data_IF_477576454135
#
_entry.id   IF_477576454135
#
_cell.length_a   1.000
_cell.length_b   1.000
_cell.length_c   1.000
_cell.angle_alpha   90.00
_cell.angle_beta   90.00
_cell.angle_gamma   90.00
#
_symmetry.space_group_name_H-M   'P 1'
#
loop_
_entity.id
_entity.type
_entity.pdbx_description
1 polymer ?
#
# COMPACT_ATOMS: atom_id res chain seq x y z
N UNK A 1 16.69 -65.53 26.86
CA UNK A 1 15.82 -64.99 26.75
C UNK A 1 14.11 -65.52 26.14
N UNK A 2 13.47 -66.47 27.14
CA UNK A 2 12.12 -67.14 26.48
C UNK A 2 11.67 -66.91 25.30
N UNK A 3 10.45 -67.20 24.73
CA UNK A 3 10.24 -66.66 22.84
C UNK A 3 9.03 -65.79 23.48
N UNK A 4 8.52 -65.63 24.31
CA UNK A 4 7.49 -64.93 25.00
C UNK A 4 7.99 -64.19 25.57
N UNK A 5 9.22 -63.67 25.86
CA UNK A 5 10.10 -62.55 26.83
C UNK A 5 9.96 -61.47 25.20
N UNK A 6 10.83 -61.77 24.09
CA UNK A 6 11.36 -61.40 22.65
C UNK A 6 9.64 -60.90 22.24
N UNK A 7 8.96 -61.61 22.17
CA UNK A 7 7.41 -61.13 21.62
C UNK A 7 6.40 -60.20 23.00
N UNK A 8 6.82 -59.90 23.83
CA UNK A 8 6.57 -59.03 24.70
C UNK A 8 7.01 -57.51 24.15
N UNK A 9 8.48 -57.50 24.13
CA UNK A 9 9.32 -56.69 23.89
C UNK A 9 9.08 -56.16 22.36
N UNK A 10 9.03 -56.56 21.47
CA UNK A 10 8.30 -56.50 20.09
C UNK A 10 7.51 -55.73 19.62
N UNK A 11 6.35 -55.99 20.64
CA UNK A 11 5.22 -55.56 20.93
C UNK A 11 5.03 -54.06 21.83
N UNK A 12 5.89 -53.83 22.94
CA UNK A 12 6.11 -52.67 23.75
C UNK A 12 6.96 -51.67 21.94
N UNK A 13 7.95 -52.45 21.70
CA UNK A 13 8.30 -51.46 20.95
C UNK A 13 7.59 -50.96 19.82
N UNK A 14 6.71 -51.31 19.51
CA UNK A 14 5.96 -51.54 18.14
C UNK A 14 4.36 -50.06 18.53
N UNK A 15 4.20 -50.27 20.01
CA UNK A 15 4.05 -49.10 20.53
C UNK A 15 4.04 -48.14 20.94
N UNK A 16 5.50 -48.20 21.57
CA UNK A 16 5.85 -46.83 21.54
C UNK A 16 6.28 -46.30 20.35
N UNK A 17 6.66 -47.06 19.20
CA UNK A 17 6.60 -46.05 17.80
C UNK A 17 5.51 -45.86 17.25
N UNK A 18 4.28 -46.33 17.55
CA UNK A 18 3.50 -46.21 16.40
C UNK A 18 2.19 -45.04 17.37
N UNK A 19 2.31 -45.02 18.59
CA UNK A 19 1.52 -44.13 19.50
C UNK A 19 1.69 -42.94 18.80
N UNK A 20 2.95 -42.37 18.96
CA UNK A 20 3.56 -40.63 18.53
C UNK A 20 3.54 -40.48 16.74
N UNK A 21 3.44 -41.77 15.82
CA UNK A 21 3.09 -41.74 14.65
C UNK A 21 1.36 -41.42 14.57
N UNK A 22 1.04 -41.90 14.86
CA UNK A 22 -0.48 -41.95 14.98
C UNK A 22 -1.11 -40.47 15.94
N UNK A 23 -0.34 -39.65 16.47
CA UNK A 23 -0.44 -38.92 17.50
C UNK A 23 -0.20 -37.82 16.28
N UNK A 24 0.87 -37.79 15.75
CA UNK A 24 1.73 -36.28 15.12
C UNK A 24 0.61 -36.77 13.80
N UNK A 25 -0.02 -37.83 13.41
CA UNK A 25 -0.93 -38.26 12.15
C UNK A 25 -2.22 -37.22 12.64
N UNK A 26 -2.85 -37.60 13.42
CA UNK A 26 -3.98 -36.86 14.57
C UNK A 26 -3.67 -35.52 14.33
N UNK A 27 -2.17 -34.84 15.07
CA UNK A 27 -2.24 -33.55 14.87
C UNK A 27 -2.06 -32.84 13.05
N UNK A 28 -1.30 -33.17 12.55
CA UNK A 28 -1.69 -32.88 11.12
C UNK A 28 -3.06 -32.87 9.90
N UNK A 29 -3.34 -34.37 10.14
CA UNK A 29 -5.41 -34.42 9.79
C UNK A 29 -6.37 -32.98 10.67
N UNK A 30 -5.95 -32.79 12.07
CA UNK A 30 -6.67 -31.32 12.88
C UNK A 30 -6.19 -30.59 12.04
N UNK A 31 -5.07 -30.46 12.30
CA UNK A 31 -4.56 -28.53 11.62
C UNK A 31 -5.04 -28.25 9.78
N UNK A 32 -4.56 -29.93 8.68
CA UNK A 32 -5.30 -29.37 7.66
C UNK A 32 -6.81 -29.24 7.45
N UNK A 33 -7.71 -30.09 8.55
CA UNK A 33 -9.21 -30.17 8.66
C UNK A 33 -9.59 -28.52 9.50
N UNK A 34 -8.92 -27.77 9.86
CA UNK A 34 -9.27 -26.43 10.75
C UNK A 34 -8.81 -25.38 9.83
N UNK A 35 -7.73 -25.63 8.59
CA UNK A 35 -7.29 -24.80 7.66
C UNK A 35 -8.28 -24.60 7.09
N UNK A 36 -9.09 -25.81 6.08
CA UNK A 36 -10.20 -25.97 5.55
C UNK A 36 -11.49 -25.18 5.65
N UNK A 37 -11.31 -25.15 7.05
CA UNK A 37 -12.97 -24.82 8.19
C UNK A 37 -12.88 -23.64 8.02
N UNK A 38 -11.82 -22.80 8.26
CA UNK A 38 -11.29 -21.44 8.19
C UNK A 38 -11.22 -20.98 6.45
N UNK A 39 -10.59 -21.29 6.18
CA UNK A 39 -10.97 -21.26 4.30
C UNK A 39 -11.95 -21.08 3.92
N UNK A 40 -12.86 -21.91 4.23
CA UNK A 40 -14.28 -22.34 4.14
C UNK A 40 -15.15 -21.03 4.61
N UNK A 41 -15.14 -20.46 5.86
CA UNK A 41 -15.65 -19.91 6.19
C UNK A 41 -15.36 -18.06 5.85
N UNK A 42 -14.13 -17.93 5.64
CA UNK A 42 -13.33 -16.95 4.26
C UNK A 42 -14.03 -17.00 3.29
N UNK A 43 -14.45 -17.45 2.93
CA UNK A 43 -14.88 -17.79 0.92
C UNK A 43 -16.45 -17.39 1.04
N UNK A 44 -16.85 -17.72 2.63
CA UNK A 44 -18.41 -17.75 2.73
C UNK A 44 -18.74 -16.21 3.03
N UNK A 45 -17.80 -15.34 3.97
CA UNK A 45 -18.00 -14.08 4.03
C UNK A 45 -17.86 -13.07 2.84
N UNK A 46 -16.54 -13.87 2.30
CA UNK A 46 -16.59 -13.02 0.59
C UNK A 46 -17.64 -13.38 0.03
N UNK A 47 -17.85 -14.04 -0.19
CA UNK A 47 -19.19 -14.26 -1.31
C UNK A 47 -20.27 -13.44 -0.63
N UNK A 48 -20.51 -13.37 0.73
CA UNK A 48 -22.00 -12.75 1.08
C UNK A 48 -21.77 -11.61 0.77
N UNK A 49 -20.31 -11.07 1.41
CA UNK A 49 -20.44 -9.21 0.93
C UNK A 49 -20.40 -9.23 -0.41
N UNK A 50 -19.96 -9.74 -1.54
CA UNK A 50 -19.78 -9.32 -2.78
C UNK A 50 -17.86 -9.29 -3.01
N UNK A 51 -17.29 -9.83 -1.99
CA UNK A 51 -15.44 -9.64 -1.94
C UNK A 51 -15.65 -10.86 -3.01
N UNK A 52 -13.99 -10.74 -3.30
CA UNK A 52 -12.82 -11.96 -3.58
C UNK A 52 -12.61 -12.44 -2.94
N UNK A 53 -12.25 -14.12 -2.75
CA UNK A 53 -11.50 -14.76 -2.34
C UNK A 53 -10.26 -15.68 -2.99
N UNK A 54 -8.92 -14.98 -2.83
CA UNK A 54 -8.33 -15.62 -3.17
C UNK A 54 -6.69 -15.69 -2.77
N UNK A 55 -5.73 -16.91 -2.79
CA UNK A 55 -4.57 -16.74 -2.22
C UNK A 55 -4.55 -16.69 -0.08
N UNK A 56 -5.57 -17.13 0.17
CA UNK A 56 -5.86 -17.11 1.03
C UNK A 56 -6.35 -15.52 2.33
N UNK A 57 -6.14 -14.73 1.16
CA UNK A 57 -6.79 -13.25 1.49
C UNK A 57 -8.41 -12.97 0.98
N UNK A 58 -9.11 -12.27 1.62
CA UNK A 58 -10.33 -12.00 1.08
C UNK A 58 -10.14 -10.37 1.14
N UNK A 59 -10.61 -9.55 -0.43
CA UNK A 59 -10.23 -8.41 -0.81
C UNK A 59 -11.15 -7.56 -1.63
N UNK A 60 -11.75 -6.64 -2.06
CA UNK A 60 -12.62 -6.18 -2.71
C UNK A 60 -12.91 -4.49 -2.38
N UNK A 61 -14.00 -4.34 -2.90
CA UNK A 61 -14.50 -3.10 -2.70
C UNK A 61 -16.12 -3.37 -1.81
N UNK A 62 -16.06 -2.99 -0.54
CA UNK A 62 -16.99 -2.76 0.10
C UNK A 62 -17.52 -1.18 0.53
N UNK A 63 -18.72 -1.29 0.21
CA UNK A 63 -19.67 0.20 0.44
C UNK A 63 -18.73 1.20 -0.31
N UNK A 64 -17.96 0.85 -1.48
CA UNK A 64 -17.25 1.77 -2.36
C UNK A 64 -15.60 1.82 -1.61
N UNK A 65 -15.51 1.13 -0.81
CA UNK A 65 -14.12 1.34 0.05
C UNK A 65 -13.14 0.08 -0.26
N UNK A 66 -11.84 0.37 -0.11
CA UNK A 66 -11.21 -1.03 -0.64
C UNK A 66 -10.80 -1.45 0.70
N UNK A 67 -11.34 -2.85 1.17
CA UNK A 67 -10.95 -3.41 2.28
C UNK A 67 -9.71 -4.96 1.92
N UNK A 68 -9.27 -5.58 2.68
CA UNK A 68 -9.04 -6.71 2.99
C UNK A 68 -8.52 -7.43 4.07
N UNK A 69 -8.59 -8.55 4.17
CA UNK A 69 -8.61 -9.27 5.18
C UNK A 69 -7.99 -10.69 5.09
N UNK A 70 -6.70 -10.59 6.34
CA UNK A 70 -5.29 -11.64 5.89
C UNK A 70 -4.92 -12.14 7.17
N UNK A 71 -4.14 -13.55 7.16
CA UNK A 71 -3.36 -13.65 8.01
C UNK A 71 -2.20 -12.90 8.02
N UNK A 72 -1.50 -12.21 9.25
CA UNK A 72 -0.35 -12.01 9.28
C UNK A 72 0.35 -12.78 10.59
N UNK A 73 1.77 -13.12 10.78
CA UNK A 73 2.73 -13.70 11.18
C UNK A 73 3.78 -12.71 11.67
N UNK A 74 3.75 -11.99 13.16
CA UNK A 74 4.75 -11.15 13.90
C UNK A 74 5.44 -11.93 14.32
N UNK A 75 6.99 -11.31 14.49
CA UNK A 75 7.88 -11.74 15.77
C UNK A 75 8.98 -12.76 15.46
N UNK A 76 10.12 -13.10 15.57
CA UNK A 76 11.28 -13.88 15.69
C UNK A 76 11.53 -15.36 16.25
N UNK A 77 11.60 -16.31 15.50
CA UNK A 77 12.01 -17.77 16.51
C UNK A 77 10.89 -18.09 17.29
N UNK A 78 11.20 -18.03 18.48
CA UNK A 78 10.04 -18.67 19.32
C UNK A 78 8.90 -17.78 20.09
N UNK A 79 9.02 -16.40 19.90
CA UNK A 79 8.19 -15.44 19.41
C UNK A 79 7.02 -14.91 18.57
N UNK A 80 7.05 -16.00 17.92
CA UNK A 80 6.26 -16.25 16.56
C UNK A 80 4.81 -16.12 17.31
N UNK A 81 3.81 -14.85 16.91
CA UNK A 81 2.58 -15.12 16.57
C UNK A 81 1.74 -14.76 15.85
N UNK A 82 0.63 -15.44 15.34
CA UNK A 82 0.05 -15.11 14.03
C UNK A 82 -1.17 -14.33 14.50
N UNK A 83 -1.83 -13.31 13.35
CA UNK A 83 -2.71 -11.93 13.97
C UNK A 83 -3.72 -12.49 12.63
N UNK A 84 -5.09 -12.00 12.50
CA UNK A 84 -6.36 -11.76 11.69
C UNK A 84 -6.20 -10.52 11.82
N UNK A 85 -5.81 -9.79 10.30
CA UNK A 85 -5.45 -8.18 10.37
C UNK A 85 -6.51 -8.10 9.42
N UNK A 86 -7.77 -6.92 9.59
CA UNK A 86 -8.67 -6.24 8.88
C UNK A 86 -8.00 -5.08 8.17
N UNK A 87 -7.87 -5.11 7.20
CA UNK A 87 -7.33 -3.35 6.56
C UNK A 87 -8.11 -2.39 5.29
N UNK A 88 -8.15 -1.49 5.96
CA UNK A 88 -8.75 -1.03 4.67
C UNK A 88 -7.73 0.54 3.98
N UNK A 89 -7.67 0.99 2.85
CA UNK A 89 -6.96 1.85 1.99
C UNK A 89 -7.48 2.74 1.35
N UNK A 90 -7.24 4.15 2.26
CA UNK A 90 -8.50 5.02 1.21
C UNK A 90 -7.29 4.97 0.07
N UNK A 91 -8.25 5.69 -1.37
CA UNK A 91 -7.75 6.13 -2.59
C UNK A 91 -6.82 6.55 -2.68
N UNK A 92 -6.85 7.70 -1.96
CA UNK A 92 -5.10 8.53 -1.68
C UNK A 92 -4.82 8.70 -0.68
N UNK A 93 -3.58 8.62 -0.57
CA UNK A 93 -2.53 8.40 0.72
C UNK A 93 -2.80 9.92 1.68
N UNK A 94 -2.74 10.07 2.82
CA UNK A 94 -2.62 11.44 3.47
C UNK A 94 -1.39 11.93 3.39
N UNK A 95 -1.09 13.23 3.76
CA UNK A 95 0.28 13.69 3.94
C UNK A 95 0.26 14.34 5.47
N UNK A 96 0.22 13.57 6.50
CA UNK A 96 -0.59 14.12 7.58
C UNK A 96 1.02 13.95 8.86
N UNK A 97 1.22 12.69 7.87
CA UNK A 97 2.77 12.48 9.46
C UNK A 97 2.02 11.32 10.22
N UNK A 98 0.51 10.75 9.98
CA UNK A 98 -0.58 10.52 10.87
C UNK A 98 -0.21 9.27 11.46
N UNK A 99 -0.45 8.63 12.69
CA UNK A 99 -0.27 7.47 13.41
C UNK A 99 -1.56 7.62 14.72
N UNK A 100 -2.48 6.80 14.83
CA UNK A 100 -2.81 6.31 15.64
C UNK A 100 -3.49 5.01 16.27
N UNK A 101 -2.67 4.80 17.47
CA UNK A 101 -2.89 3.60 17.37
C UNK A 101 -3.99 3.59 19.35
N UNK A 102 -4.50 2.40 19.41
CA UNK A 102 -5.04 2.07 20.62
C UNK A 102 -3.67 1.87 21.74
N UNK A 103 -3.68 2.64 22.78
CA UNK A 103 -2.91 3.08 24.02
C UNK A 103 -3.12 1.66 24.36
N UNK A 104 -1.40 1.33 24.71
CA UNK A 104 -1.06 -0.21 25.82
C UNK A 104 -0.53 0.69 26.79
N UNK A 105 -1.20 -0.53 27.81
CA UNK A 105 -0.48 0.20 29.91
C UNK A 105 0.41 0.79 30.02
N UNK A 106 1.40 0.86 29.03
CA UNK A 106 2.58 1.50 29.02
C UNK A 106 2.91 2.43 28.14
N UNK A 107 1.89 2.91 27.40
CA UNK A 107 2.20 4.10 26.13
C UNK A 107 2.82 5.61 27.18
N UNK A 108 1.57 5.49 28.02
CA UNK A 108 1.52 6.66 28.93
C UNK A 108 3.23 6.93 29.47
N UNK A 109 3.53 6.24 30.25
CA UNK A 109 4.46 5.99 30.42
C UNK A 109 5.81 6.47 29.61
N UNK A 110 5.74 5.69 28.51
CA UNK A 110 6.89 5.78 27.31
C UNK A 110 6.55 7.67 26.74
N UNK A 111 5.04 8.27 27.27
CA UNK A 111 5.13 9.81 26.83
C UNK A 111 5.88 10.32 27.59
N UNK A 112 5.63 10.30 28.94
CA UNK A 112 5.79 10.56 30.12
C UNK A 112 7.40 11.37 29.93
N UNK A 113 8.57 10.23 29.24
CA UNK A 113 9.81 10.42 29.60
C UNK A 113 10.11 10.83 28.19
N UNK A 114 9.13 11.56 27.14
CA UNK A 114 9.30 12.40 26.03
C UNK A 114 9.85 11.35 24.91
N UNK A 115 9.75 9.72 25.05
CA UNK A 115 10.30 9.03 24.06
C UNK A 115 9.08 8.97 23.34
N UNK A 116 7.35 9.37 23.30
CA UNK A 116 6.64 9.10 22.36
C UNK A 116 6.13 11.14 22.50
N UNK A 117 6.11 11.28 20.82
CA UNK A 117 5.48 12.07 20.67
C UNK A 117 4.16 12.17 20.72
N UNK A 118 2.63 12.19 21.77
CA UNK A 118 1.46 11.92 21.59
C UNK A 118 0.88 13.22 21.85
N UNK A 119 -0.03 13.82 21.07
CA UNK A 119 -0.53 15.06 20.50
C UNK A 119 -2.04 14.83 21.39
N UNK A 120 -2.90 15.71 22.01
CA UNK A 120 -3.74 15.93 22.07
C UNK A 120 -5.30 16.78 21.00
N UNK A 121 -5.94 16.00 20.99
CA UNK A 121 -6.98 16.66 19.71
C UNK A 121 -8.21 17.18 20.99
N UNK A 122 -8.09 17.39 21.90
CA UNK A 122 -9.52 18.16 23.02
C UNK A 122 -10.72 17.41 23.03
N UNK A 123 -10.34 15.55 23.12
CA UNK A 123 -11.61 15.07 23.45
C UNK A 123 -10.94 13.99 24.36
N UNK A 124 -11.54 14.06 25.46
CA UNK A 124 -10.80 13.24 26.78
C UNK A 124 -10.95 11.90 26.95
N UNK A 125 -12.01 11.83 26.54
CA UNK A 125 -12.37 10.27 26.55
C UNK A 125 -11.29 9.11 25.03
N UNK A 126 -11.44 10.47 23.80
CA UNK A 126 -10.83 9.60 22.75
C UNK A 126 -8.98 9.96 23.18
N UNK A 127 -8.57 11.05 23.55
CA UNK A 127 -7.02 11.08 24.30
C UNK A 127 -6.66 10.25 25.15
N UNK A 128 -7.34 9.59 25.84
CA UNK A 128 -7.29 8.71 27.14
C UNK A 128 -7.22 7.06 25.80
N UNK A 129 -7.79 7.20 25.16
CA UNK A 129 -8.11 6.04 24.77
C UNK A 129 -7.03 5.53 23.42
N UNK A 130 -6.36 6.53 23.14
CA UNK A 130 -5.18 6.38 21.57
C UNK A 130 -3.97 7.11 21.86
N UNK A 131 -3.27 6.48 21.30
CA UNK A 131 -2.31 7.62 20.83
C UNK A 131 -2.08 8.62 19.72
N UNK A 132 -1.52 9.18 19.81
CA UNK A 132 -1.75 10.16 18.63
C UNK A 132 -0.91 10.60 17.99
N UNK A 133 -0.23 10.54 16.76
CA UNK A 133 0.92 11.44 16.34
C UNK A 133 0.83 11.65 15.28
N UNK A 134 1.13 12.93 14.55
CA UNK A 134 0.76 14.07 13.95
C UNK A 134 2.14 14.72 13.14
N UNK A 135 3.16 15.59 11.80
CA UNK A 135 4.02 16.17 11.84
C UNK A 135 2.67 18.04 12.46
N UNK A 136 1.38 18.14 11.92
CA UNK A 136 0.66 19.61 12.66
C UNK A 136 -0.68 18.94 13.21
N UNK A 137 -0.91 18.97 14.75
CA UNK A 137 -2.06 18.69 15.60
C UNK A 137 -3.08 19.29 14.70
N UNK A 138 -3.20 20.33 14.89
CA UNK A 138 -4.71 20.98 14.27
C UNK A 138 -4.78 20.18 13.10
N UNK A 139 -4.28 19.81 12.26
CA UNK A 139 -4.97 18.81 10.68
C UNK A 139 -4.96 17.48 11.35
N UNK A 140 -4.32 17.08 12.23
CA UNK A 140 -4.80 15.91 12.72
C UNK A 140 -6.42 15.47 13.19
N UNK A 141 -6.12 16.89 14.24
CA UNK A 141 -7.84 17.25 14.86
C UNK A 141 -8.73 17.48 13.87
N UNK A 142 -8.39 17.95 12.77
CA UNK A 142 -9.56 18.42 11.44
C UNK A 142 -9.93 16.87 11.10
N UNK A 143 -8.78 16.26 10.41
CA UNK A 143 -9.18 14.67 9.97
C UNK A 143 -9.99 13.79 10.79
N UNK A 144 -9.37 14.24 12.13
CA UNK A 144 -10.12 13.27 13.65
C UNK A 144 -11.46 14.04 13.93
N UNK A 145 -12.34 13.85 13.05
CA UNK A 145 -14.13 14.87 13.26
C UNK A 145 -14.75 13.25 14.48
N UNK A 146 -15.90 13.78 15.10
CA UNK A 146 -16.50 13.32 15.73
C UNK A 146 -17.11 12.12 15.16
N UNK A 147 -17.54 11.82 13.96
CA UNK A 147 -17.90 10.69 13.03
C UNK A 147 -16.81 9.48 13.31
N UNK A 148 -15.70 10.73 12.64
CA UNK A 148 -14.27 9.49 12.69
C UNK A 148 -13.71 8.91 14.42
N UNK A 149 -13.68 9.56 14.98
CA UNK A 149 -14.04 9.05 16.63
C UNK A 149 -14.40 8.17 16.78
N UNK A 150 -15.73 7.99 16.92
CA UNK A 150 -16.79 7.94 17.52
C UNK A 150 -16.39 5.99 16.23
N UNK A 151 -16.33 6.11 15.51
CA UNK A 151 -16.23 4.76 14.53
C UNK A 151 -14.87 4.22 15.20
N UNK A 152 -14.03 4.84 15.52
CA UNK A 152 -12.53 4.00 16.22
C UNK A 152 -12.45 4.03 17.22
N UNK A 153 -13.37 4.11 18.23
CA UNK A 153 -13.67 4.03 20.15
C UNK A 153 -14.84 2.69 19.89
N UNK A 154 -15.55 2.50 19.01
CA UNK A 154 -16.23 1.46 18.54
C UNK A 154 -15.67 0.17 18.59
N UNK A 155 -14.57 0.24 18.24
CA UNK A 155 -13.50 -1.03 17.72
C UNK A 155 -12.74 -1.27 18.92
N UNK A 156 -12.75 -2.77 19.48
CA UNK A 156 -12.37 -3.17 21.12
C UNK A 156 -10.94 -3.35 20.40
N UNK A 157 -10.56 -4.17 19.49
CA UNK A 157 -9.21 -4.51 18.78
C UNK A 157 -8.47 -3.20 18.64
N UNK A 158 -7.02 -3.96 18.92
CA UNK A 158 -6.27 -3.29 18.87
C UNK A 158 -6.26 -2.65 17.41
N UNK A 159 -6.50 -1.14 16.83
CA UNK A 159 -6.46 -0.94 15.82
C UNK A 159 -4.99 0.30 15.55
N UNK A 160 -4.32 0.64 13.80
CA UNK A 160 -3.50 1.52 14.31
C UNK A 160 -4.15 2.28 12.56
N UNK A 161 -3.96 3.74 12.36
CA UNK A 161 -4.53 4.67 11.57
C UNK A 161 -3.73 5.38 10.91
N UNK A 162 -2.87 5.32 9.81
CA UNK A 162 -1.56 6.31 9.14
C UNK A 162 -2.62 6.96 7.87
N UNK A 163 -1.65 7.78 7.26
CA UNK A 163 -1.55 7.92 5.70
C UNK A 163 -1.94 7.35 5.01
N UNK A 164 -1.50 5.98 5.32
CA UNK A 164 -1.83 4.63 4.11
C UNK A 164 -3.11 4.06 4.38
N UNK A 165 -3.69 4.22 5.87
CA UNK A 165 -5.16 3.68 5.51
C UNK A 165 -5.62 3.14 6.97
N UNK A 166 -6.16 2.61 7.41
CA UNK A 166 -6.43 1.74 8.66
C UNK A 166 -6.45 0.18 8.09
N UNK A 167 -5.87 -0.24 9.95
CA UNK A 167 -6.03 -1.36 10.47
C UNK A 167 -6.40 -2.05 11.65
N UNK A 168 -7.20 -3.15 11.67
CA UNK A 168 -7.55 -3.83 13.18
C UNK A 168 -6.48 -5.31 13.05
N UNK A 169 -6.26 -5.75 14.10
CA UNK A 169 -5.83 -6.78 14.27
C UNK A 169 -6.28 -7.48 15.09
N UNK A 170 -6.40 -8.89 15.54
CA UNK A 170 -6.97 -9.75 16.61
C UNK A 170 -5.69 -11.15 16.52
N UNK A 171 -5.85 -11.54 18.02
CA UNK A 171 -4.60 -12.89 17.92
C UNK A 171 -5.43 -13.66 17.70
N UNK A 172 -4.32 -14.81 16.66
CA UNK A 172 -5.09 -16.33 16.22
C UNK A 172 -5.38 -15.81 14.99
N UNK A 173 -5.71 -17.00 14.43
CA UNK A 173 -6.85 -17.09 12.99
C UNK A 173 -8.58 -17.23 13.64
N UNK A 174 -8.79 -16.44 12.77
CA UNK A 174 -10.44 -16.15 13.57
C UNK A 174 -11.08 -17.15 12.23
N UNK A 175 -12.07 -18.43 12.54
CA UNK A 175 -13.45 -18.24 11.78
C UNK A 175 -14.47 -17.52 11.85
N UNK A 176 -15.06 -17.21 12.84
CA UNK A 176 -16.28 -16.26 13.20
C UNK A 176 -16.50 -15.67 12.51
N UNK A 177 -17.38 -15.87 11.14
CA UNK A 177 -18.17 -15.33 9.98
C UNK A 177 -18.73 -14.12 11.14
N UNK A 178 -19.22 -13.82 12.21
CA UNK A 178 -19.94 -12.70 12.96
C UNK A 178 -18.62 -11.61 13.11
N UNK A 179 -17.83 -12.39 13.54
CA UNK A 179 -16.28 -11.58 13.55
C UNK A 179 -16.33 -10.50 12.40
N UNK A 180 -15.59 -11.65 11.32
CA UNK A 180 -15.35 -11.31 9.78
C UNK A 180 -16.22 -10.25 8.92
N UNK A 181 -16.97 -10.15 9.25
CA UNK A 181 -18.52 -9.61 8.45
C UNK A 181 -18.65 -8.29 9.38
N UNK A 182 -18.31 -7.96 10.84
CA UNK A 182 -18.31 -6.68 11.64
C UNK A 182 -17.37 -5.86 10.95
N UNK A 183 -15.87 -6.80 11.19
CA UNK A 183 -14.46 -6.45 10.88
C UNK A 183 -14.36 -5.67 9.86
N UNK A 184 -14.55 -6.32 8.67
CA UNK A 184 -14.74 -5.81 7.11
C UNK A 184 -15.61 -4.69 7.31
N UNK A 185 -16.82 -4.85 8.15
CA UNK A 185 -17.53 -3.68 7.39
C UNK A 185 -17.21 -2.13 8.88
N UNK A 186 -16.76 -2.75 9.69
CA UNK A 186 -15.87 -1.66 10.35
C UNK A 186 -14.99 -0.91 9.54
N UNK A 187 -13.96 -1.63 8.99
CA UNK A 187 -12.64 -1.46 8.58
C UNK A 187 -13.64 -0.52 7.32
N UNK A 188 -14.31 -0.98 6.48
CA UNK A 188 -15.28 0.04 5.43
C UNK A 188 -15.62 1.27 6.15
N UNK A 189 -16.03 1.18 7.00
CA UNK A 189 -17.03 2.69 7.46
C UNK A 189 -15.83 3.43 8.27
N UNK A 190 -14.51 3.00 8.93
CA UNK A 190 -13.35 3.97 9.08
C UNK A 190 -12.79 4.94 8.00
N UNK A 191 -12.58 3.87 6.97
CA UNK A 191 -12.38 4.23 5.36
C UNK A 191 -13.39 5.40 4.96
N UNK A 192 -14.49 5.11 5.26
CA UNK A 192 -15.27 5.95 4.48
C UNK A 192 -15.83 7.31 5.26
N UNK A 193 -15.54 7.62 6.84
CA UNK A 193 -15.71 8.51 7.35
C UNK A 193 -14.23 9.19 7.23
N UNK A 194 -13.04 8.62 7.49
CA UNK A 194 -12.07 9.43 7.24
C UNK A 194 -11.83 10.15 5.56
N UNK A 195 -12.73 9.62 4.08
CA UNK A 195 -12.87 9.98 3.26
C UNK A 195 -13.44 11.40 3.17
N UNK A 196 -14.41 11.32 4.01
CA UNK A 196 -15.09 12.69 4.17
C UNK A 196 -14.46 13.57 4.81
N UNK A 197 -14.03 13.15 6.25
CA UNK A 197 -13.21 13.95 7.10
C UNK A 197 -11.77 15.05 6.49
N UNK A 198 -11.46 14.19 5.25
CA UNK A 198 -10.00 15.06 4.68
C UNK A 198 -10.44 15.90 4.00
N UNK A 199 -11.45 16.07 3.38
CA UNK A 199 -12.35 17.00 2.57
C UNK A 199 -12.47 17.83 3.38
N UNK A 200 -12.41 18.55 4.74
CA UNK A 200 -11.84 19.38 5.32
C UNK A 200 -10.41 19.88 6.14
N UNK A 201 -9.76 18.56 5.95
CA UNK A 201 -8.31 19.01 6.43
C UNK A 201 -7.63 20.20 5.84
N UNK A 202 -7.25 21.32 6.32
CA UNK A 202 -5.90 22.38 4.98
C UNK A 202 -5.09 21.43 4.90
N UNK A 203 -4.34 22.19 3.53
CA UNK A 203 -3.08 22.33 3.26
C UNK A 203 -2.09 22.06 4.27
N UNK A 204 -0.54 21.36 4.17
CA UNK A 204 0.19 21.31 5.19
C UNK A 204 0.37 23.22 5.56
N UNK A 205 0.80 23.35 6.55
CA UNK A 205 1.23 25.08 6.72
C UNK A 205 2.67 25.23 5.85
N UNK A 206 3.25 24.28 5.87
CA UNK A 206 4.23 24.93 4.32
C UNK A 206 4.03 24.40 2.55
N UNK A 207 2.87 24.13 2.55
CA UNK A 207 2.30 24.12 1.16
C UNK A 207 0.88 25.19 1.13
N UNK A 208 0.92 26.39 2.35
CA UNK A 208 -0.08 27.37 2.65
C UNK A 208 -0.15 27.98 1.09
N UNK A 209 1.27 29.01 1.07
CA UNK A 209 1.77 29.58 0.04
C UNK A 209 1.12 28.95 -1.43
N UNK A 210 1.34 28.14 -1.63
CA UNK A 210 0.80 27.31 -3.40
C UNK A 210 -0.46 26.97 -2.97
N UNK A 211 -0.81 27.16 -2.11
CA UNK A 211 -2.63 27.55 -2.31
C UNK A 211 -3.16 28.01 -3.27
N UNK A 212 -3.46 29.22 -3.31
CA UNK A 212 -3.70 30.44 -4.14
C UNK A 212 -3.35 30.18 -5.96
N UNK A 213 -2.39 29.77 -5.89
CA UNK A 213 -1.88 29.95 -7.22
C UNK A 213 -2.15 28.38 -8.19
N UNK A 214 -2.13 27.26 -7.31
CA UNK A 214 -2.54 26.37 -7.62
C UNK A 214 -3.94 25.94 -7.99
N UNK A 215 -4.58 26.41 -6.83
CA UNK A 215 -6.69 26.74 -7.07
C UNK A 215 -6.56 27.58 -8.31
N UNK A 216 -6.07 28.55 -8.60
CA UNK A 216 -6.06 29.41 -9.61
C UNK A 216 -5.73 28.24 -10.99
N UNK A 217 -4.36 27.65 -11.58
CA UNK A 217 -4.37 27.49 -12.39
C UNK A 217 -5.25 25.97 -12.50
N UNK A 218 -5.78 25.07 -11.17
CA UNK A 218 -6.63 24.29 -11.40
C UNK A 218 -7.98 24.31 -11.89
N UNK A 219 -8.41 25.74 -11.96
CA UNK A 219 -9.89 26.03 -12.08
C UNK A 219 -9.16 26.63 -13.58
N UNK A 220 -8.58 27.47 -14.35
CA UNK A 220 -7.80 27.66 -15.62
C UNK A 220 -8.11 26.92 -16.53
N UNK A 221 -7.29 25.23 -16.04
CA UNK A 221 -6.91 24.37 -17.20
C UNK A 221 -8.21 22.79 -16.72
N UNK A 222 -9.17 23.59 -15.87
CA UNK A 222 -10.50 22.19 -15.69
C UNK A 222 -9.97 21.08 -14.97
N UNK A 223 -8.53 21.28 -13.84
CA UNK A 223 -8.49 20.48 -13.40
C UNK A 223 -8.87 20.03 -12.20
N UNK A 224 -9.36 18.76 -11.41
CA UNK A 224 -9.67 18.86 -10.40
C UNK A 224 -9.14 18.69 -9.25
N UNK A 225 -9.07 19.12 -8.10
CA UNK A 225 -7.98 19.59 -6.70
C UNK A 225 -8.46 18.76 -5.26
N UNK A 226 -7.70 19.01 -4.70
CA UNK A 226 -7.83 18.36 -3.10
C UNK A 226 -6.87 18.93 -2.68
N UNK A 227 -6.76 19.13 -0.74
CA UNK A 227 -6.04 19.82 -0.27
C UNK A 227 -5.45 18.73 0.52
N UNK A 228 -6.03 18.13 1.33
CA UNK A 228 -5.59 16.75 1.53
C UNK A 228 -5.53 15.38 0.96
N UNK A 229 -4.60 14.60 0.56
CA UNK A 229 -3.20 15.32 -0.04
C UNK A 229 -3.21 16.72 -0.56
N UNK A 230 -2.40 17.17 -0.73
CA UNK A 230 -2.30 18.53 -1.56
C UNK A 230 -2.30 18.13 -3.15
N UNK A 231 -3.48 17.99 -4.12
CA UNK A 231 -3.15 17.65 -5.18
C UNK A 231 -3.91 18.28 -6.33
N UNK A 232 -3.97 17.83 -7.67
CA UNK A 232 -4.48 18.26 -8.52
C UNK A 232 -4.21 16.91 -9.79
N UNK A 233 -5.65 17.20 -10.38
CA UNK A 233 -5.28 16.01 -11.31
C UNK A 233 -6.56 16.21 -12.76
N UNK A 234 -6.27 14.97 -13.57
CA UNK A 234 -7.51 15.27 -14.80
C UNK A 234 -6.92 15.46 -16.28
N UNK A 235 -7.22 15.73 -17.29
CA UNK A 235 -6.40 16.14 -18.37
C UNK A 235 -6.41 17.40 -18.80
N UNK A 236 -4.74 17.47 -18.99
CA UNK A 236 -4.18 18.95 -19.27
C UNK A 236 -3.79 18.36 -21.13
N UNK A 237 -4.09 19.01 -21.93
CA UNK A 237 -3.76 19.30 -23.34
C UNK A 237 -3.99 17.84 -23.62
N UNK A 238 -5.02 16.74 -23.41
CA UNK A 238 -5.27 15.50 -24.09
C UNK A 238 -4.97 14.12 -23.14
N UNK A 239 -3.72 14.70 -21.77
CA UNK A 239 -3.04 13.94 -21.50
C UNK A 239 -3.28 14.10 -19.83
N UNK A 240 -3.76 12.95 -19.42
CA UNK A 240 -4.15 12.52 -18.14
C UNK A 240 -2.96 12.40 -17.33
N UNK A 241 -3.28 13.51 -16.04
CA UNK A 241 -2.20 13.97 -15.16
C UNK A 241 -2.89 13.57 -13.59
N UNK A 242 -1.85 13.47 -12.90
CA UNK A 242 -1.80 13.60 -11.30
C UNK A 242 -0.85 14.68 -11.20
N UNK A 243 -0.92 16.14 -10.50
CA UNK A 243 0.33 16.67 -9.82
C UNK A 243 -0.34 16.83 -7.84
N UNK A 244 0.66 16.20 -7.58
CA UNK A 244 0.73 16.00 -5.81
C UNK A 244 1.78 16.25 -5.09
N UNK A 245 1.70 17.17 -3.46
CA UNK A 245 2.85 17.18 -2.99
C UNK A 245 2.57 15.72 -1.93
N UNK A 246 4.00 14.96 -2.22
CA UNK A 246 4.53 13.81 -1.03
C UNK A 246 5.27 14.34 -0.03
N UNK A 247 5.06 14.22 0.97
CA UNK A 247 5.34 14.14 2.16
C UNK A 247 6.81 13.33 2.31
N UNK A 248 7.73 14.01 2.42
CA UNK A 248 9.23 13.05 2.36
C UNK A 248 9.97 13.20 3.89
N UNK A 249 9.38 13.61 4.92
CA UNK A 249 9.47 13.96 5.96
C UNK A 249 8.60 14.52 6.96
N UNK A 250 9.00 14.92 8.02
CA UNK A 250 8.22 15.76 9.03
C UNK A 250 8.21 17.40 8.44
N UNK A 251 7.09 17.69 8.17
CA UNK A 251 6.41 19.21 7.21
C UNK A 251 7.52 18.96 6.29
N UNK A 252 8.10 18.19 5.46
CA UNK A 252 9.32 18.27 4.24
C UNK A 252 8.36 17.51 3.12
N UNK A 253 8.41 18.40 1.73
CA UNK A 253 7.10 18.11 0.74
C UNK A 253 8.18 17.86 -0.55
N UNK A 254 8.13 17.25 -1.05
CA UNK A 254 8.31 17.09 -2.49
C UNK A 254 7.06 17.45 -3.62
N UNK A 255 7.43 17.59 -4.76
CA UNK A 255 6.02 17.65 -6.15
C UNK A 255 6.23 16.38 -6.49
N UNK A 256 5.57 15.98 -7.07
CA UNK A 256 5.26 15.03 -7.92
C UNK A 256 4.59 14.83 -9.13
N UNK A 257 4.93 14.69 -10.05
CA UNK A 257 3.96 14.84 -11.56
C UNK A 257 3.84 13.56 -12.34
N UNK A 258 2.94 13.41 -11.90
CA UNK A 258 2.57 12.06 -12.55
C UNK A 258 1.73 12.05 -14.68
N UNK A 259 2.54 11.64 -15.30
CA UNK A 259 1.30 11.11 -16.72
C UNK A 259 0.85 10.10 -16.34
N UNK A 260 -0.68 9.40 -16.95
CA UNK A 260 -1.00 8.02 -16.93
C UNK A 260 -0.78 7.75 -18.38
N UNK A 261 -0.49 6.35 -18.75
CA UNK A 261 -0.77 5.59 -19.94
C UNK A 261 -2.14 5.44 -20.38
N UNK A 262 -2.74 6.01 -21.74
CA UNK A 262 -4.29 5.53 -22.06
C UNK A 262 -4.53 4.17 -21.51
N UNK A 263 -3.66 3.22 -21.96
CA UNK A 263 -3.86 1.77 -21.82
C UNK A 263 -2.79 1.38 -20.46
N UNK A 264 -3.07 1.04 -19.45
CA UNK A 264 -1.91 0.15 -18.95
C UNK A 264 -0.77 -1.25 -19.32
N UNK A 265 0.58 -0.99 -19.39
CA UNK A 265 1.18 -2.19 -20.29
C UNK A 265 0.99 -2.95 -19.79
N UNK A 266 0.18 -3.66 -18.28
CA UNK A 266 0.41 -5.00 -18.04
C UNK A 266 1.42 -5.56 -18.12
N UNK A 267 2.33 -5.60 -18.18
CA UNK A 267 3.77 -5.85 -17.90
C UNK A 267 4.27 -5.79 -16.17
N UNK A 268 3.62 -6.00 -15.39
CA UNK A 268 3.96 -5.40 -13.96
C UNK A 268 5.64 -4.70 -13.76
N UNK A 269 5.76 -3.57 -14.72
CA UNK A 269 7.31 -3.06 -14.88
C UNK A 269 6.85 -2.09 -14.12
N UNK A 270 8.46 -2.33 -13.69
CA UNK A 270 8.44 -1.04 -13.02
C UNK A 270 10.05 -0.27 -12.75
N UNK A 271 10.38 0.62 -13.36
CA UNK A 271 11.79 1.26 -13.25
C UNK A 271 11.92 2.27 -12.37
N UNK A 272 12.90 2.15 -11.16
CA UNK A 272 13.22 3.86 -10.94
C UNK A 272 14.87 4.11 -10.90
N UNK A 273 15.37 5.23 -10.04
CA UNK A 273 16.61 5.67 -9.83
C UNK A 273 16.97 4.25 -8.97
N UNK A 274 18.50 4.07 -9.30
CA UNK A 274 19.56 3.37 -8.15
C UNK A 274 20.06 4.24 -7.23
N UNK A 275 19.67 3.25 -5.99
CA UNK A 275 20.39 4.01 -4.25
C UNK A 275 19.09 4.55 -3.82
N UNK A 276 17.56 5.21 -4.46
CA UNK A 276 16.11 5.91 -3.93
C UNK A 276 15.70 4.37 -3.13
N UNK A 277 16.69 4.38 -2.18
CA UNK A 277 15.72 2.84 -0.78
C UNK A 277 16.32 1.35 -1.40
N UNK A 278 17.11 0.90 -1.31
CA UNK A 278 17.88 0.14 -1.44
C UNK A 278 17.50 -1.22 -0.46
N UNK A 279 16.69 -0.86 0.64
CA UNK A 279 15.95 -1.66 1.37
C UNK A 279 14.69 -1.97 1.05
N UNK A 280 14.10 -1.54 -0.23
CA UNK A 280 12.93 -2.46 -0.67
C UNK A 280 12.98 -3.24 -1.85
N UNK A 281 14.30 -3.52 -1.97
CA UNK A 281 14.65 -4.34 -2.74
C UNK A 281 14.02 -5.74 -2.82
N UNK A 282 14.54 -6.29 -1.10
CA UNK A 282 13.99 -7.36 -0.30
C UNK A 282 12.47 -7.41 -0.07
N UNK A 283 11.95 -6.34 -0.14
CA UNK A 283 10.34 -6.84 0.13
C UNK A 283 9.92 -7.12 -1.15
N UNK A 284 9.99 -7.29 -2.71
CA UNK A 284 9.58 -7.53 -3.74
C UNK A 284 10.07 -8.42 -4.07
N UNK A 285 11.08 -9.09 -3.49
CA UNK A 285 12.04 -10.49 -4.34
C UNK A 285 11.84 -10.74 -5.81
N UNK A 286 11.87 -9.61 -6.60
CA UNK A 286 12.25 -9.36 -7.48
C UNK A 286 13.50 -9.20 -8.44
N UNK A 287 13.70 -9.69 -9.54
CA UNK A 287 15.46 -9.51 -9.86
C UNK A 287 15.04 -8.24 -10.86
N UNK A 288 17.05 -7.78 -10.84
CA UNK A 288 16.70 -6.56 -11.13
C UNK A 288 17.39 -6.88 -13.16
N UNK A 289 16.95 -6.20 -13.96
CA UNK A 289 17.00 -6.90 -15.29
C UNK A 289 17.70 -5.75 -15.95
N UNK A 290 19.56 -6.15 -16.37
CA UNK A 290 20.22 -5.34 -17.12
C UNK A 290 19.92 -5.20 -18.81
N UNK A 291 20.05 -4.13 -19.22
CA UNK A 291 19.58 -3.74 -20.42
C UNK A 291 20.63 -3.76 -21.80
N UNK A 292 21.67 -3.93 -21.00
CA UNK A 292 22.82 -3.66 -21.50
C UNK A 292 23.80 -2.14 -22.36
N UNK A 293 23.02 -1.61 -21.47
CA UNK A 293 23.45 -0.22 -21.13
C UNK A 293 24.06 0.18 -20.19
N UNK A 294 25.55 0.91 -20.50
CA UNK A 294 26.53 1.23 -19.01
C UNK A 294 26.23 2.38 -18.47
N UNK A 295 25.23 3.38 -19.43
CA UNK A 295 24.79 4.51 -18.78
C UNK A 295 23.47 4.29 -17.90
N UNK A 296 22.33 3.59 -18.12
CA UNK A 296 21.40 3.55 -18.00
C UNK A 296 21.11 2.49 -16.91
N UNK A 297 21.58 1.21 -17.17
CA UNK A 297 21.81 0.26 -16.23
C UNK A 297 22.20 0.66 -14.60
N UNK A 298 23.66 1.40 -14.17
CA UNK A 298 23.47 2.12 -13.22
C UNK A 298 23.06 2.72 -12.72
N UNK A 299 22.35 3.73 -13.39
CA UNK A 299 21.41 5.00 -13.01
C UNK A 299 19.88 3.94 -12.57
N UNK A 300 19.16 2.72 -12.88
CA UNK A 300 18.08 2.90 -12.99
C UNK A 300 17.90 1.22 -12.27
N UNK A 301 17.24 1.06 -11.66
CA UNK A 301 17.22 -0.34 -11.41
C UNK A 301 15.83 -0.95 -12.21
N UNK A 302 15.44 -1.89 -12.92
CA UNK A 302 14.72 -2.44 -13.82
C UNK A 302 13.57 -3.85 -12.88
N UNK A 303 12.20 -3.91 -13.27
CA UNK A 303 11.87 -4.89 -12.79
C UNK A 303 10.26 -5.07 -13.95
N UNK A 304 10.30 -5.90 -13.86
CA UNK A 304 9.13 -6.51 -14.88
C UNK A 304 8.74 -8.23 -14.76
N UNK A 305 7.47 -8.54 -15.07
CA UNK A 305 6.93 -10.09 -15.39
C UNK A 305 7.60 -10.34 -16.49
N UNK A 306 7.76 -9.64 -17.51
CA UNK A 306 8.18 -10.16 -18.76
C UNK A 306 9.20 -9.11 -19.23
N UNK A 307 10.14 -9.86 -18.90
CA UNK A 307 11.60 -9.32 -19.22
C UNK A 307 12.23 -9.20 -20.52
N UNK A 308 11.58 -10.10 -21.30
CA UNK A 308 12.16 -10.12 -22.60
C UNK A 308 11.83 -9.15 -23.58
N UNK A 309 10.70 -8.35 -22.60
CA UNK A 309 9.84 -7.21 -23.56
C UNK A 309 10.84 -5.84 -23.53
N UNK A 310 11.45 -5.65 -22.25
CA UNK A 310 12.16 -5.13 -21.73
C UNK A 310 13.15 -4.15 -23.19
N UNK A 311 13.60 -4.75 -23.85
CA UNK A 311 14.91 -3.82 -24.76
C UNK A 311 14.21 -3.32 -25.38
N UNK A 312 12.87 -3.83 -25.92
CA UNK A 312 11.51 -3.49 -27.14
C UNK A 312 10.82 -1.93 -26.30
N UNK A 313 10.57 -2.21 -25.08
CA UNK A 313 9.86 -1.06 -24.54
C UNK A 313 10.31 0.24 -23.83
N UNK A 314 11.93 -0.63 -23.54
CA UNK A 314 12.88 0.57 -23.27
C UNK A 314 14.22 0.61 -24.20
N UNK A 315 13.33 1.23 -25.28
CA UNK A 315 14.59 1.11 -26.42
C UNK A 315 15.70 2.01 -26.15
N UNK A 316 16.73 2.32 -26.95
CA UNK A 316 18.02 3.07 -26.75
C UNK A 316 17.34 4.62 -26.31
N UNK A 317 16.22 5.23 -27.10
CA UNK A 317 15.66 6.48 -26.92
C UNK A 317 15.06 6.99 -25.77
N UNK A 318 14.02 5.77 -25.81
CA UNK A 318 13.67 5.95 -24.34
C UNK A 318 14.57 5.77 -22.80
N UNK A 319 15.67 4.70 -22.81
CA UNK A 319 16.34 5.17 -21.91
C UNK A 319 17.23 6.60 -21.64
N UNK A 320 17.51 7.14 -23.15
CA UNK A 320 17.93 8.22 -22.66
C UNK A 320 17.44 9.59 -22.68
N UNK A 321 15.95 9.56 -23.01
CA UNK A 321 14.78 10.37 -22.46
C UNK A 321 14.77 10.43 -20.78
N UNK A 322 14.96 9.17 -20.11
CA UNK A 322 14.55 8.87 -18.85
C UNK A 322 15.82 8.89 -17.93
N UNK A 323 17.04 8.99 -18.70
CA UNK A 323 18.54 9.28 -18.52
C UNK A 323 18.09 10.52 -18.24
N UNK A 324 17.74 11.94 -19.66
CA UNK A 324 17.69 12.97 -19.66
C UNK A 324 16.36 13.85 -18.19
N UNK A 325 15.42 13.08 -18.18
CA UNK A 325 14.47 13.67 -17.09
C UNK A 325 15.37 13.71 -15.92
N UNK A 326 15.60 12.25 -15.29
CA UNK A 326 16.56 11.78 -14.41
C UNK A 326 17.22 13.43 -13.89
N UNK A 327 17.91 13.55 -14.60
CA UNK A 327 19.30 14.35 -14.55
C UNK A 327 18.70 15.96 -14.39
N UNK A 328 17.93 16.44 -15.00
CA UNK A 328 17.30 17.83 -15.18
C UNK A 328 16.24 18.28 -13.98
N UNK A 329 15.52 17.10 -13.65
CA UNK A 329 14.14 17.42 -13.15
C UNK A 329 14.20 16.48 -11.77
N UNK A 330 14.72 15.62 -11.79
CA UNK A 330 14.99 14.52 -10.42
C UNK A 330 14.41 13.06 -10.76
N UNK A 331 13.69 12.49 -9.53
CA UNK A 331 13.78 10.87 -9.75
C UNK A 331 12.67 10.98 -10.53
N UNK A 332 12.96 10.37 -11.52
CA UNK A 332 11.82 9.69 -12.36
C UNK A 332 11.30 7.95 -12.50
N UNK A 333 10.44 7.83 -12.28
CA UNK A 333 9.62 6.36 -11.98
C UNK A 333 8.63 5.71 -13.32
N UNK A 334 8.91 4.75 -13.67
CA UNK A 334 7.89 4.03 -14.61
C UNK A 334 7.06 2.87 -13.76
N UNK A 335 6.10 2.92 -14.36
CA UNK A 335 4.77 2.17 -13.55
C UNK A 335 4.54 1.39 -14.86
N UNK A 336 3.07 -0.16 -14.63
CA UNK A 336 2.35 -0.30 -15.64
C UNK A 336 1.45 1.32 -16.12
N UNK A 337 0.89 1.95 -14.80
CA UNK A 337 -0.14 3.19 -15.01
C UNK A 337 0.49 4.44 -15.86
N UNK A 338 1.92 4.33 -16.43
CA UNK A 338 2.14 5.79 -16.26
C UNK A 338 3.97 6.33 -16.02
N UNK A 339 4.27 7.53 -15.92
CA UNK A 339 5.47 8.28 -15.27
C UNK A 339 5.44 8.65 -14.89
N UNK A 340 6.26 8.89 -13.77
CA UNK A 340 5.85 9.66 -12.49
C UNK A 340 7.42 10.63 -12.45
N UNK A 341 7.65 11.88 -11.85
CA UNK A 341 8.98 12.50 -11.30
C UNK A 341 8.71 13.34 -10.13
N UNK A 342 8.96 12.88 -9.69
CA UNK A 342 9.84 13.38 -7.78
C UNK A 342 10.53 14.75 -8.19
N UNK A 343 10.32 16.06 -8.35
CA UNK A 343 10.86 16.98 -8.11
C UNK A 343 11.94 16.82 -6.55
N UNK A 344 12.97 17.41 -6.53
CA UNK A 344 13.75 17.81 -4.94
C UNK A 344 13.05 18.95 -4.26
N UNK A 345 12.41 19.42 -4.76
CA UNK A 345 10.91 20.61 -3.85
C UNK A 345 9.93 20.76 -4.35
N UNK A 346 8.90 21.39 -3.70
CA UNK A 346 7.44 21.47 -4.46
C UNK A 346 7.77 23.24 -5.06
N UNK A 347 7.23 23.16 -6.56
CA UNK A 347 7.02 24.29 -7.15
C UNK A 347 6.51 25.18 -6.74
N UNK A 348 7.08 26.43 -6.72
CA UNK A 348 6.04 27.22 -5.92
C UNK A 348 5.33 28.16 -6.70
N UNK A 349 5.57 27.89 -8.71
CA UNK A 349 4.51 28.02 -8.92
C UNK A 349 4.43 26.55 -10.12
N UNK A 350 3.19 26.73 -10.05
CA UNK A 350 2.39 25.72 -10.81
C UNK A 350 2.38 26.00 -12.40
N UNK A 351 2.75 26.95 -12.69
CA UNK A 351 2.39 27.12 -14.39
C UNK A 351 4.01 26.57 -14.81
N UNK A 352 4.92 26.34 -13.78
CA UNK A 352 5.76 25.07 -14.98
C UNK A 352 5.64 23.78 -14.50
N UNK A 353 4.31 23.10 -14.97
CA UNK A 353 3.61 21.88 -14.74
C UNK A 353 3.32 21.66 -16.46
N UNK A 354 2.65 22.07 -16.81
CA UNK A 354 2.84 22.25 -18.61
C UNK A 354 4.01 21.63 -19.67
N UNK A 355 5.32 22.64 -18.63
CA UNK A 355 6.23 21.86 -19.68
C UNK A 355 6.45 20.75 -19.50
N UNK A 356 6.60 20.36 -17.53
CA UNK A 356 7.34 19.11 -17.46
C UNK A 356 6.23 18.11 -17.80
N UNK A 357 4.77 18.29 -17.64
CA UNK A 357 3.87 17.32 -18.47
C UNK A 357 4.56 17.23 -19.97
N UNK A 358 5.11 18.03 -20.56
CA UNK A 358 5.23 17.96 -21.96
C UNK A 358 6.14 16.83 -22.36
N UNK A 359 7.37 16.86 -21.61
CA UNK A 359 8.77 16.09 -21.36
C UNK A 359 8.04 14.32 -20.90
N UNK A 360 7.05 14.31 -20.31
CA UNK A 360 6.99 13.24 -19.55
C UNK A 360 6.01 12.50 -20.61
N UNK A 361 4.87 12.90 -21.41
CA UNK A 361 4.56 13.08 -22.40
C UNK A 361 4.68 12.05 -23.36
N UNK A 362 6.11 12.92 -24.17
CA UNK A 362 6.63 12.25 -25.16
C UNK A 362 7.39 10.94 -24.50
N UNK A 363 7.85 10.75 -23.15
CA UNK A 363 8.57 9.40 -22.67
C UNK A 363 7.36 8.70 -22.78
N UNK A 364 6.34 8.75 -21.88
CA UNK A 364 5.10 8.58 -21.84
C UNK A 364 4.55 7.48 -23.66
N UNK A 365 4.05 8.54 -24.60
CA UNK A 365 3.75 8.14 -26.10
C UNK A 365 4.56 6.97 -26.73
N UNK A 366 6.22 7.67 -26.49
CA UNK A 366 7.07 6.54 -26.78
C UNK A 366 7.04 4.82 -26.40
N UNK A 367 7.05 4.84 -24.94
CA UNK A 367 6.80 3.48 -24.38
C UNK A 367 5.76 2.79 -24.65
N UNK A 368 4.67 3.29 -24.57
CA UNK A 368 3.26 2.83 -25.44
C UNK A 368 3.21 2.66 -26.41
N UNK A 369 4.19 3.13 -27.40
CA UNK A 369 3.79 2.79 -29.32
C UNK A 369 4.63 1.69 -29.60
N UNK A 370 5.86 1.67 -28.35
CA UNK A 370 7.42 0.50 -28.34
C UNK A 370 6.02 -0.80 -27.52
N UNK A 371 5.80 -0.79 -27.02
CA UNK A 371 4.98 -1.61 -26.08
C UNK A 371 3.65 -2.17 -27.50
N UNK A 372 3.06 -1.52 -27.86
CA UNK A 372 2.34 -1.85 -29.16
C UNK A 372 2.86 -2.79 -30.07
N UNK A 373 4.43 -2.06 -30.73
CA UNK A 373 4.86 -2.15 -31.77
C UNK A 373 5.31 -3.64 -32.22
N UNK A 374 4.68 -4.13 -31.57
CA UNK A 374 5.67 -5.81 -32.18
C UNK A 374 4.28 -7.00 -32.44
N UNK A 375 2.98 -6.55 -31.59
CA UNK A 375 1.87 -7.02 -31.46
C UNK A 375 1.10 -6.89 -32.76
N UNK A 376 1.43 -5.54 -33.50
CA UNK A 376 0.61 -5.21 -34.87
C UNK A 376 1.01 -6.11 -35.69
N UNK A 377 2.44 -6.06 -35.73
CA UNK A 377 3.05 -7.02 -37.21
C UNK A 377 2.97 -8.51 -36.92
N UNK A 378 1.97 -9.23 -36.25
CA UNK A 378 1.95 -10.80 -35.50
C UNK A 378 0.19 -10.84 -35.92
N UNK A 379 -0.67 -10.46 -35.66
CA UNK A 379 -2.05 -10.08 -36.09
C UNK A 379 -2.07 -10.63 -37.37
N UNK A 380 -2.00 -11.81 -37.87
CA UNK A 380 -1.71 -11.90 -39.44
C UNK A 380 -3.78 -11.95 -39.62
N UNK A 381 -3.74 -11.62 -41.02
CA UNK A 381 -5.23 -11.35 -41.62
C UNK A 381 -6.21 -12.63 -41.27
N UNK A 382 -6.39 -13.21 -40.20
CA UNK A 382 -7.40 -14.62 -39.67
C UNK A 382 -7.90 -14.04 -38.22
N UNK A 383 -8.43 -13.16 -38.58
CA UNK A 383 -9.25 -13.31 -37.05
C UNK A 383 -10.58 -12.21 -37.39
#
# INVERSE_FOLDING_TARGET
MRPAETLALLLVLAILVAVPVLLVVAIVLWAINQQKQRDAAWERVARRLGLEYANRVVYGLLNGQQVSLRTETRGSGKSRQTYTVVSSMPPQWLDLGLQVTTKGFFDDALASLGLKRNIKIGDPGFDAAFSISADEPHRAAALLTPELRHALSGITEPVVLTDSGFSMSTSGVIDDEKWLVWALRAAANVAAQMAQARRRVPPASSLMEHRAEWKRFAEATGLSRTSTPFCMWGDLEGTRISARAVRVGPLAYQMEVQVFFDLPLHMRMFVRPAGALDDLAAFFGREDHRLNDPVFDPAFVVQSARPERLPEVLDEGVRRLLLDLNRRFGSVQVTDEGISLRNTSMAADPRGIPALVGHLREAAQRITENAAGKSAGRAGPYR
#
